data_IF_519270461209
#
_entry.id   IF_519270461209
#
_cell.length_a   1.000
_cell.length_b   1.000
_cell.length_c   1.000
_cell.angle_alpha   90.00
_cell.angle_beta   90.00
_cell.angle_gamma   90.00
#
_symmetry.space_group_name_H-M   'P 1'
#
loop_
_entity.id
_entity.type
_entity.pdbx_description
1 polymer ?
#
# COMPACT_ATOMS: atom_id res chain seq x y z
N UNK A 1 -20.11 0.68 -28.24
CA UNK A 1 -20.23 0.03 -27.38
C UNK A 1 -19.20 -1.40 -28.28
N UNK A 2 -18.03 -1.59 -27.52
CA UNK A 2 -17.46 -2.05 -26.55
C UNK A 2 -16.22 -2.39 -26.37
N UNK A 3 -15.42 -1.55 -26.12
CA UNK A 3 -14.31 -2.06 -26.22
C UNK A 3 -13.67 -2.91 -24.74
N UNK A 4 -13.49 -4.05 -25.47
CA UNK A 4 -12.92 -4.82 -24.49
C UNK A 4 -11.20 -4.56 -24.24
N UNK A 5 -10.46 -3.97 -23.25
CA UNK A 5 -9.57 -4.09 -22.77
C UNK A 5 -9.02 -5.51 -22.00
N UNK A 6 -8.46 -5.95 -22.47
CA UNK A 6 -7.78 -7.26 -22.29
C UNK A 6 -6.81 -6.48 -21.61
N UNK A 7 -6.70 -7.19 -20.40
CA UNK A 7 -5.41 -7.63 -19.65
C UNK A 7 -4.85 -6.73 -19.70
N UNK A 8 -4.16 -5.33 -18.93
CA UNK A 8 -3.36 -5.01 -18.08
C UNK A 8 -2.46 -5.84 -17.43
N UNK A 9 -2.95 -6.60 -16.62
CA UNK A 9 -2.44 -7.94 -16.21
C UNK A 9 -1.60 -8.65 -16.76
N UNK A 10 -1.82 -9.10 -18.19
CA UNK A 10 -0.94 -9.98 -18.65
C UNK A 10 0.37 -9.91 -19.15
N UNK A 11 0.43 -7.93 -18.80
CA UNK A 11 2.37 -7.60 -19.57
C UNK A 11 3.11 -6.85 -19.11
N UNK A 12 2.61 -7.14 -17.56
CA UNK A 12 3.83 -6.43 -16.44
C UNK A 12 4.47 -7.68 -16.66
N UNK A 13 6.25 -7.50 -16.81
CA UNK A 13 7.09 -8.72 -16.33
C UNK A 13 6.75 -8.96 -14.52
N UNK A 14 7.55 -10.49 -14.42
CA UNK A 14 7.46 -11.00 -13.32
C UNK A 14 7.36 -9.90 -12.26
N UNK A 15 9.11 -9.70 -11.89
CA UNK A 15 9.21 -7.91 -11.50
C UNK A 15 8.40 -7.12 -10.74
N UNK A 16 7.40 -6.84 -11.95
CA UNK A 16 6.77 -5.65 -12.01
C UNK A 16 5.82 -5.49 -11.16
N UNK A 17 5.22 -6.95 -11.89
CA UNK A 17 3.77 -7.86 -10.85
C UNK A 17 4.22 -7.85 -9.60
N UNK A 18 5.22 -8.24 -9.17
CA UNK A 18 5.31 -8.86 -7.66
C UNK A 18 5.93 -7.26 -7.29
N UNK A 19 6.08 -6.39 -7.97
CA UNK A 19 5.89 -4.85 -6.91
C UNK A 19 4.79 -4.24 -6.80
N UNK A 20 4.02 -4.54 -8.15
CA UNK A 20 3.19 -4.07 -8.07
C UNK A 20 1.66 -4.63 -6.95
N UNK A 21 1.91 -5.75 -6.63
CA UNK A 21 1.04 -6.65 -5.65
C UNK A 21 1.60 -6.69 -4.15
N UNK A 22 2.90 -6.28 -4.35
CA UNK A 22 3.20 -6.11 -2.43
C UNK A 22 2.87 -4.57 -2.30
N UNK A 23 2.95 -3.73 -3.54
CA UNK A 23 2.62 -2.25 -3.32
C UNK A 23 1.10 -2.34 -2.94
N UNK A 24 0.11 -2.71 -3.68
CA UNK A 24 -1.12 -2.79 -3.02
C UNK A 24 -1.86 -3.38 -2.22
N UNK A 25 -1.08 -4.63 -1.74
CA UNK A 25 -1.30 -5.36 -0.51
C UNK A 25 -1.06 -4.21 0.63
N UNK A 26 0.13 -3.66 0.97
CA UNK A 26 1.23 -2.99 1.64
C UNK A 26 -0.23 -1.59 2.07
N UNK A 27 -0.98 -0.87 0.60
CA UNK A 27 -1.71 -0.37 0.75
C UNK A 27 -2.95 -0.74 1.90
N UNK A 28 -3.56 -2.18 1.39
CA UNK A 28 -4.61 -2.05 1.97
C UNK A 28 -4.55 -3.01 3.18
N UNK A 29 -3.26 -3.22 3.91
CA UNK A 29 -2.63 -3.77 5.35
C UNK A 29 -2.54 -2.06 6.05
N UNK A 30 -2.04 -1.07 5.65
CA UNK A 30 -1.64 0.29 6.24
C UNK A 30 -3.27 0.81 6.45
N UNK A 31 -4.00 0.70 5.24
CA UNK A 31 -5.87 0.87 5.80
C UNK A 31 -6.33 0.30 6.63
N UNK A 32 -6.39 -1.14 6.81
CA UNK A 32 -6.92 -1.72 7.90
C UNK A 32 -6.15 -1.14 9.10
N UNK A 33 -5.30 -1.35 9.24
CA UNK A 33 -4.02 -1.03 10.55
C UNK A 33 -4.42 0.93 10.71
N UNK A 34 -5.06 1.53 10.15
CA UNK A 34 -5.56 2.87 10.34
C UNK A 34 -6.57 2.82 10.85
N UNK A 35 -7.90 2.09 10.14
CA UNK A 35 -9.31 1.97 10.45
C UNK A 35 -9.30 1.47 12.06
N UNK A 36 -8.00 0.33 12.04
CA UNK A 36 -8.43 -0.19 13.59
C UNK A 36 -7.89 0.49 14.65
N UNK A 37 -7.32 1.27 14.70
CA UNK A 37 -6.66 2.27 14.83
C UNK A 37 -7.72 3.90 15.58
N UNK A 38 -8.68 3.88 14.70
CA UNK A 38 -9.84 4.87 15.00
C UNK A 38 -10.76 4.52 15.89
N UNK A 39 -11.49 3.03 15.41
CA UNK A 39 -12.01 2.06 15.81
C UNK A 39 -12.17 2.29 17.41
N UNK A 40 -10.80 2.05 17.68
CA UNK A 40 -9.64 1.83 19.03
C UNK A 40 -9.89 3.08 20.07
N UNK A 41 -9.78 4.15 18.94
CA UNK A 41 -9.74 5.82 19.92
C UNK A 41 -11.04 6.26 19.87
N UNK A 42 -12.00 6.04 18.69
CA UNK A 42 -13.42 6.14 19.23
C UNK A 42 -13.90 5.50 20.66
N UNK A 43 -12.84 3.95 20.91
CA UNK A 43 -13.56 3.43 22.15
C UNK A 43 -12.82 3.94 23.40
N UNK A 44 -11.82 4.80 23.46
CA UNK A 44 -10.93 5.19 24.14
C UNK A 44 -9.73 4.61 24.70
N UNK A 45 -9.52 3.52 24.07
CA UNK A 45 -8.42 2.60 23.72
C UNK A 45 -7.07 3.19 22.97
N UNK A 46 -6.71 4.61 23.53
CA UNK A 46 -5.80 5.30 23.14
C UNK A 46 -4.16 4.54 22.92
N UNK A 47 -4.10 3.67 23.89
CA UNK A 47 -3.00 3.30 23.94
C UNK A 47 -2.54 2.06 23.16
N UNK A 48 -3.74 1.19 22.50
CA UNK A 48 -3.96 0.49 21.48
C UNK A 48 -4.11 0.73 20.56
N UNK A 49 -4.87 2.03 20.31
CA UNK A 49 -4.64 2.99 18.91
C UNK A 49 -3.16 3.24 18.37
N UNK A 50 -2.48 3.99 19.34
CA UNK A 50 -1.14 3.75 18.96
C UNK A 50 -0.44 2.85 18.81
N UNK A 51 -0.40 1.98 19.30
CA UNK A 51 0.29 0.77 18.65
C UNK A 51 -0.21 0.16 16.87
N UNK A 52 -1.40 0.48 16.99
CA UNK A 52 -1.61 -0.17 15.59
C UNK A 52 -1.11 0.68 14.25
N UNK A 53 -1.45 2.55 14.94
CA UNK A 53 -0.32 3.57 14.03
C UNK A 53 1.25 3.10 14.25
N UNK A 54 1.97 2.86 14.96
CA UNK A 54 2.96 2.60 14.96
C UNK A 54 3.02 1.27 14.39
N UNK A 55 2.29 0.13 13.98
CA UNK A 55 2.37 -0.74 12.79
C UNK A 55 2.22 0.07 11.73
N UNK A 56 1.40 1.06 11.50
CA UNK A 56 1.00 1.33 10.43
C UNK A 56 2.11 1.97 9.66
N UNK A 57 2.82 3.18 10.35
CA UNK A 57 3.85 3.93 10.25
C UNK A 57 5.02 3.00 9.26
N UNK A 58 5.52 1.72 9.94
CA UNK A 58 5.96 0.52 9.48
C UNK A 58 6.35 0.08 8.15
N UNK A 59 4.25 -0.49 7.98
CA UNK A 59 4.22 -0.53 6.78
C UNK A 59 4.57 0.18 5.29
N UNK A 60 3.82 1.64 5.86
CA UNK A 60 4.02 2.93 5.00
C UNK A 60 5.24 2.94 5.40
N UNK A 61 6.22 2.81 5.85
CA UNK A 61 7.70 2.80 5.73
C UNK A 61 8.39 1.67 4.54
N UNK A 62 7.79 0.42 4.80
CA UNK A 62 7.91 -0.99 3.61
C UNK A 62 7.35 -0.05 2.02
N UNK A 63 6.02 0.28 2.13
CA UNK A 63 5.78 0.63 0.71
C UNK A 63 6.53 1.52 0.16
N UNK A 64 7.18 3.13 0.89
CA UNK A 64 8.39 3.92 0.30
C UNK A 64 9.63 3.12 -0.48
N UNK A 65 10.00 1.60 0.64
CA UNK A 65 10.95 1.04 -0.32
C UNK A 65 10.47 0.22 -1.48
N UNK A 66 9.46 -0.13 -1.25
CA UNK A 66 8.45 -0.84 -2.72
C UNK A 66 8.71 0.27 -3.67
N UNK A 67 8.65 1.20 -3.63
CA UNK A 67 8.08 2.23 -4.44
C UNK A 67 9.68 2.71 -5.25
N UNK A 68 10.46 3.05 -4.23
CA UNK A 68 12.15 3.27 -4.45
C UNK A 68 12.76 2.38 -5.51
N UNK A 69 11.76 0.70 -5.68
CA UNK A 69 12.48 0.39 -6.45
C UNK A 69 12.00 0.59 -8.07
N UNK A 70 11.27 1.16 -8.51
CA UNK A 70 11.04 1.66 -9.75
C UNK A 70 12.00 3.21 -10.35
N UNK A 71 12.31 3.38 -11.20
CA UNK A 71 12.89 4.25 -11.85
C UNK A 71 12.36 5.58 -11.64
N UNK A 72 13.11 6.65 -10.93
CA UNK A 72 12.57 7.45 -11.07
C UNK A 72 11.37 8.73 -12.22
N UNK A 73 11.91 7.96 -14.03
CA UNK A 73 11.36 8.02 -14.56
C UNK A 73 9.54 7.56 -14.59
N UNK A 74 9.35 6.33 -13.76
CA UNK A 74 7.94 5.62 -13.50
C UNK A 74 7.24 6.34 -12.54
N UNK A 75 7.86 7.00 -11.64
CA UNK A 75 7.29 7.56 -10.60
C UNK A 75 7.12 9.29 -10.54
N UNK A 76 7.25 9.86 -11.87
CA UNK A 76 6.98 11.04 -11.73
C UNK A 76 7.98 11.93 -10.90
N UNK A 77 9.24 11.66 -10.58
CA UNK A 77 10.04 12.50 -9.70
C UNK A 77 11.14 13.61 -11.06
N UNK A 78 10.33 14.67 -11.37
CA UNK A 78 11.20 15.46 -12.05
C UNK A 78 12.44 15.46 -11.39
#
# INVERSE_FOLDING_TARGET
MTTNCPDLTAKLDTPERNRLMRFTCGVQTAQHQANRALDLAQEGQWLLALEFLNVCSRTVDSLKRVAREVPPTVNGEK
#
